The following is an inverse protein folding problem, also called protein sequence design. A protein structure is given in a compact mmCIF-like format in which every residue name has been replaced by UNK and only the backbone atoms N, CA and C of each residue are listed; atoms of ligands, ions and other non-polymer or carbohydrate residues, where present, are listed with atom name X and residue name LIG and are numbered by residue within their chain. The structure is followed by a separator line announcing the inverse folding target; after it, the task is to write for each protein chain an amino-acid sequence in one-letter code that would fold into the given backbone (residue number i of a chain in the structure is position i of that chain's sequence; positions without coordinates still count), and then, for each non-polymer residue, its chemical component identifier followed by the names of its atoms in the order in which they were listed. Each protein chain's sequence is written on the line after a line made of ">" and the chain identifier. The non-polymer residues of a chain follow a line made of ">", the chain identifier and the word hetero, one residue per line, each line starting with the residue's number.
data_IF_775958226541
#
_entry.id   IF_775958226541
#
_cell.length_a   1.000
_cell.length_b   1.000
_cell.length_c   1.000
_cell.angle_alpha   90.00
_cell.angle_beta   90.00
_cell.angle_gamma   90.00
#
_symmetry.space_group_name_H-M   'P 1'
#
loop_
_entity.id
_entity.type
_entity.pdbx_description
1 polymer ?
#
# COMPACT_ATOMS: atom_id res chain seq x y z
N UNK A 1 -14.49 -21.64 44.40
CA UNK A 1 -13.54 -21.80 42.91
C UNK A 1 -14.16 -20.73 42.32
N UNK A 2 -13.31 -19.60 41.84
CA UNK A 2 -13.92 -18.51 40.95
C UNK A 2 -13.07 -18.71 39.80
N UNK A 3 -13.45 -19.09 38.64
CA UNK A 3 -12.97 -18.99 37.36
C UNK A 3 -13.39 -17.70 36.58
N UNK A 4 -12.42 -16.73 36.64
CA UNK A 4 -12.31 -15.66 36.29
C UNK A 4 -12.05 -15.44 34.80
N UNK A 5 -12.17 -14.74 34.12
CA UNK A 5 -12.87 -14.03 32.44
C UNK A 5 -11.17 -14.94 32.02
N UNK A 6 -11.18 -16.01 31.56
CA UNK A 6 -10.79 -16.19 30.12
C UNK A 6 -10.76 -15.12 28.72
N UNK A 7 -10.09 -13.89 29.32
CA UNK A 7 -9.99 -13.07 28.03
C UNK A 7 -8.72 -14.15 27.16
N UNK A 8 -9.39 -14.32 25.92
CA UNK A 8 -8.65 -15.60 24.91
C UNK A 8 -7.83 -14.31 24.13
N UNK A 9 -6.32 -14.51 24.38
CA UNK A 9 -5.28 -13.72 23.85
C UNK A 9 -5.29 -13.89 22.41
N UNK A 10 -6.14 -13.77 21.41
CA UNK A 10 -6.19 -13.48 20.00
C UNK A 10 -4.36 -13.75 19.89
N UNK A 11 -3.78 -14.49 19.43
CA UNK A 11 -2.32 -14.50 18.86
C UNK A 11 -2.12 -13.14 17.51
N UNK A 12 -1.21 -12.32 17.67
CA UNK A 12 -1.28 -11.37 16.22
C UNK A 12 -0.91 -12.34 15.25
N UNK A 13 -0.38 -13.49 15.39
CA UNK A 13 -0.87 -14.58 13.93
C UNK A 13 -1.98 -14.74 13.58
N UNK A 14 -3.02 -14.60 14.61
CA UNK A 14 -4.74 -14.97 13.99
C UNK A 14 -4.99 -13.62 13.65
N UNK A 15 -4.40 -12.68 13.89
CA UNK A 15 -5.03 -11.22 13.17
C UNK A 15 -4.60 -11.10 11.60
N UNK A 16 -3.46 -11.62 11.73
CA UNK A 16 -2.65 -11.62 10.27
C UNK A 16 -2.57 -12.86 9.90
N UNK A 17 -3.87 -13.72 9.55
CA UNK A 17 -3.53 -14.96 8.28
C UNK A 17 -3.54 -14.45 7.16
N UNK A 18 -2.56 -14.66 6.23
CA UNK A 18 -2.42 -14.37 4.87
C UNK A 18 -3.25 -15.61 4.48
N UNK A 19 -4.12 -15.32 3.71
CA UNK A 19 -4.31 -14.28 2.41
C UNK A 19 -5.45 -13.36 2.78
N UNK A 20 -6.12 -13.35 3.97
CA UNK A 20 -6.77 -12.37 4.44
C UNK A 20 -6.69 -10.98 4.10
N UNK A 21 -7.47 -9.59 3.35
CA UNK A 21 -7.19 -8.87 3.23
C UNK A 21 -6.50 -8.67 2.32
N UNK A 22 -6.37 -9.85 1.24
CA UNK A 22 -5.85 -9.56 -0.27
C UNK A 22 -6.74 -10.11 -1.44
N UNK A 23 -6.40 -9.91 -2.72
CA UNK A 23 -7.19 -10.05 -3.94
C UNK A 23 -8.01 -11.56 -3.69
N UNK A 24 -9.57 -11.16 -4.05
CA UNK A 24 -9.84 -12.47 -4.50
C UNK A 24 -10.22 -13.17 -2.17
N UNK A 25 -9.71 -12.37 -1.31
CA UNK A 25 -9.82 -12.82 0.01
C UNK A 25 -10.28 -11.59 1.02
N UNK A 26 -11.25 -10.86 0.30
CA UNK A 26 -12.14 -9.51 0.84
C UNK A 26 -13.38 -10.20 1.83
N UNK A 27 -13.30 -9.70 2.97
CA UNK A 27 -14.81 -9.53 3.29
C UNK A 27 -15.43 -8.66 2.73
N UNK A 28 -16.98 -8.50 3.00
CA UNK A 28 -18.03 -7.76 2.60
C UNK A 28 -17.36 -6.19 3.16
N UNK A 29 -16.70 -5.57 3.79
CA UNK A 29 -16.42 -4.63 4.47
C UNK A 29 -15.15 -3.75 3.89
N UNK A 30 -14.27 -4.91 3.87
CA UNK A 30 -12.62 -4.63 2.80
C UNK A 30 -13.06 -4.33 1.16
N UNK A 31 -13.75 -4.98 0.95
CA UNK A 31 -14.45 -5.14 -0.59
C UNK A 31 -14.85 -3.95 -0.71
N UNK A 32 -15.95 -2.79 0.39
CA UNK A 32 -16.65 -1.90 0.23
C UNK A 32 -15.85 -0.86 0.71
N UNK A 33 -14.40 -0.50 1.60
CA UNK A 33 -13.29 -0.02 1.64
C UNK A 33 -12.70 0.64 0.41
N UNK A 34 -12.11 -1.03 0.03
CA UNK A 34 -11.51 -0.65 -1.26
C UNK A 34 -12.00 0.36 -2.53
N UNK A 35 -13.19 0.34 -2.75
CA UNK A 35 -14.21 0.77 -3.33
C UNK A 35 -14.50 1.92 -3.14
N UNK A 36 -14.79 2.54 -2.21
CA UNK A 36 -14.59 3.81 -1.23
C UNK A 36 -12.86 4.65 -1.49
N UNK A 37 -12.23 3.91 -1.44
CA UNK A 37 -10.73 4.07 -1.46
C UNK A 37 -10.39 4.15 -3.17
N UNK A 38 -11.14 3.24 -4.02
CA UNK A 38 -10.95 3.81 -5.67
C UNK A 38 -11.33 4.87 -5.89
N UNK A 39 -12.75 5.25 -5.71
CA UNK A 39 -13.68 6.52 -6.04
C UNK A 39 -12.30 7.93 -5.19
N UNK A 40 -11.94 7.61 -4.19
CA UNK A 40 -11.60 9.04 -3.57
C UNK A 40 -10.29 9.27 -4.30
N UNK A 41 -9.60 8.13 -4.77
CA UNK A 41 -8.40 8.29 -5.25
C UNK A 41 -8.61 9.05 -6.78
N UNK A 42 -9.56 8.35 -7.48
CA UNK A 42 -9.96 8.95 -8.61
C UNK A 42 -10.45 10.44 -8.58
N UNK A 43 -11.26 11.10 -7.81
CA UNK A 43 -11.48 11.81 -7.70
C UNK A 43 -10.21 12.86 -7.10
N UNK A 44 -9.75 12.69 -6.73
CA UNK A 44 -8.28 13.15 -6.39
C UNK A 44 -7.42 13.03 -7.83
N UNK A 45 -7.47 12.39 -8.81
CA UNK A 45 -6.71 12.70 -10.20
C UNK A 45 -5.52 11.94 -9.79
N UNK A 46 -5.57 11.31 -8.20
CA UNK A 46 -4.46 10.04 -7.85
C UNK A 46 -4.18 8.84 -8.50
N UNK A 47 -5.44 8.08 -8.92
CA UNK A 47 -5.81 7.04 -9.83
C UNK A 47 -6.35 7.05 -11.18
N UNK A 48 -6.34 6.62 -11.88
CA UNK A 48 -6.90 6.22 -13.11
C UNK A 48 -7.24 4.83 -13.89
N UNK A 49 -6.94 3.74 -12.94
CA UNK A 49 -7.79 2.63 -13.01
C UNK A 49 -7.13 1.68 -14.02
N UNK A 50 -6.49 2.71 -15.02
CA UNK A 50 -5.25 1.59 -16.45
C UNK A 50 -3.86 1.44 -16.07
N UNK A 51 -3.85 -0.07 -16.54
CA UNK A 51 -2.67 -0.58 -16.37
C UNK A 51 -2.12 -0.14 -17.73
N UNK A 52 -1.58 1.36 -18.15
CA UNK A 52 -0.97 1.42 -18.78
C UNK A 52 0.92 1.16 -18.10
N UNK A 53 1.49 0.61 -19.23
CA UNK A 53 2.94 0.78 -18.82
C UNK A 53 2.81 2.02 -19.29
N UNK A 54 3.38 2.78 -17.73
CA UNK A 54 3.78 4.08 -17.76
C UNK A 54 3.75 3.76 -15.98
N UNK A 55 4.55 5.05 -15.20
CA UNK A 55 4.86 4.81 -14.03
C UNK A 55 3.88 4.82 -13.31
N UNK A 56 2.75 5.41 -13.73
CA UNK A 56 1.57 6.36 -12.56
C UNK A 56 -0.07 5.72 -12.56
N UNK A 57 -0.07 4.12 -12.50
CA UNK A 57 -1.61 4.18 -12.07
C UNK A 57 -1.48 2.37 -11.11
N UNK A 58 -1.90 2.66 -9.89
CA UNK A 58 -1.85 1.65 -8.93
C UNK A 58 -2.58 0.60 -8.77
N UNK A 59 -2.25 -0.52 -9.32
CA UNK A 59 -3.50 -1.78 -9.54
C UNK A 59 -4.12 -1.73 -8.09
N UNK A 60 -5.20 -2.59 -8.07
CA UNK A 60 -5.91 -3.23 -6.71
C UNK A 60 -5.01 -3.51 -5.12
N UNK A 61 -4.40 -4.04 -6.29
CA UNK A 61 -3.67 -4.84 -4.99
C UNK A 61 -2.46 -3.33 -4.73
N UNK A 62 -2.03 -2.86 -5.10
CA UNK A 62 -1.45 -1.43 -4.73
C UNK A 62 -2.34 -0.58 -3.55
N UNK A 63 -3.52 -0.83 -4.08
CA UNK A 63 -4.50 0.14 -2.91
C UNK A 63 -4.72 -0.79 -1.74
N UNK A 64 -5.37 -2.05 -1.86
CA UNK A 64 -5.21 -2.94 -0.54
C UNK A 64 -3.67 -2.82 0.50
N UNK A 65 -2.69 -2.55 -0.27
CA UNK A 65 -1.42 -2.48 0.43
C UNK A 65 -1.59 -1.22 1.64
N UNK A 66 -1.72 0.12 0.81
CA UNK A 66 -2.20 1.16 1.78
C UNK A 66 -3.52 1.00 2.82
N UNK A 67 -4.57 -0.04 2.32
CA UNK A 67 -5.78 -0.28 3.10
C UNK A 67 -5.24 -1.25 4.37
N UNK A 68 -4.57 -2.18 4.42
CA UNK A 68 -3.99 -3.16 4.82
C UNK A 68 -3.29 -2.25 6.17
N UNK A 69 -2.23 -1.81 5.38
CA UNK A 69 -1.30 -0.92 6.45
C UNK A 69 -2.20 0.18 7.45
N UNK A 70 -3.41 0.77 7.17
CA UNK A 70 -3.87 1.24 7.93
C UNK A 70 -5.68 0.81 8.33
N UNK A 71 -5.63 -0.76 8.40
CA UNK A 71 -6.55 -1.44 9.13
C UNK A 71 -8.04 -1.03 8.20
N UNK A 72 -7.70 -1.01 7.18
CA UNK A 72 -9.18 -0.55 5.91
C UNK A 72 -9.81 0.32 6.26
N UNK A 73 -8.80 1.95 6.97
CA UNK A 73 -9.47 3.23 7.16
C UNK A 73 -9.24 4.04 6.17
N UNK A 74 -9.89 4.22 5.26
CA UNK A 74 -10.27 5.18 3.87
C UNK A 74 -9.42 6.22 3.97
N UNK A 75 -9.72 6.96 4.97
CA UNK A 75 -8.91 8.59 4.98
C UNK A 75 -7.44 8.31 5.24
N UNK A 76 -7.02 7.53 6.49
CA UNK A 76 -6.07 7.34 6.90
C UNK A 76 -4.80 6.56 5.44
N UNK A 77 -5.61 5.72 4.82
CA UNK A 77 -4.87 5.14 3.79
C UNK A 77 -4.90 6.19 2.85
N UNK A 78 -5.57 6.90 2.29
CA UNK A 78 -5.48 7.92 1.26
C UNK A 78 -4.72 9.22 2.10
N UNK A 79 -4.35 9.73 3.45
CA UNK A 79 -3.28 10.19 3.52
C UNK A 79 -1.79 9.95 3.16
N UNK A 80 -1.58 8.34 3.48
CA UNK A 80 -0.61 7.83 3.82
C UNK A 80 -0.53 7.49 2.51
N UNK A 81 -1.30 7.40 0.93
CA UNK A 81 -1.02 7.35 -0.35
C UNK A 81 -0.63 8.63 -0.93
N UNK A 82 -1.22 9.80 -0.71
CA UNK A 82 -0.91 10.95 -0.93
C UNK A 82 0.42 11.46 -0.68
N UNK A 83 0.95 11.07 0.84
CA UNK A 83 2.00 11.91 0.97
C UNK A 83 3.11 10.96 0.22
N UNK A 84 2.89 9.52 -0.42
CA UNK A 84 3.79 8.92 -1.09
C UNK A 84 3.95 9.39 -2.65
N UNK A 85 3.25 9.54 -3.06
CA UNK A 85 2.64 9.90 -4.45
C UNK A 85 3.50 11.54 -4.79
N UNK A 86 3.34 12.31 -3.60
CA UNK A 86 4.12 13.79 -3.53
C UNK A 86 5.66 13.54 -3.35
N UNK A 87 5.91 12.36 -2.07
CA UNK A 87 7.27 12.24 -2.09
C UNK A 87 8.03 11.51 -3.20
N UNK A 88 6.86 10.64 -3.79
CA UNK A 88 7.67 10.49 -5.52
C UNK A 88 8.09 11.42 -6.29
N UNK A 89 7.20 12.08 -6.58
CA UNK A 89 7.27 13.57 -7.57
C UNK A 89 8.36 14.16 -6.98
N UNK A 90 8.37 14.80 -5.70
CA UNK A 90 9.34 15.55 -4.94
C UNK A 90 10.81 15.28 -5.69
N UNK A 91 11.35 13.94 -5.17
CA UNK A 91 12.18 13.05 -5.42
C UNK A 91 12.08 12.44 -6.53
N UNK A 92 11.68 13.23 -8.15
CA UNK A 92 11.89 12.69 -9.01
C UNK A 92 12.21 11.61 -9.70
N UNK A 93 10.95 10.32 -8.79
CA UNK A 93 11.43 9.33 -8.77
C UNK A 93 11.66 8.28 -10.22
N UNK A 94 10.74 8.68 -11.07
CA UNK A 94 10.30 8.10 -12.39
C UNK A 94 11.77 8.64 -13.10
N UNK A 95 11.85 10.22 -13.05
CA UNK A 95 13.39 10.49 -13.68
C UNK A 95 14.08 9.47 -13.49
N UNK A 96 14.65 9.43 -12.27
CA UNK A 96 16.13 8.87 -11.54
C UNK A 96 15.73 7.01 -12.14
N UNK A 97 14.63 6.44 -12.57
CA UNK A 97 14.62 5.22 -12.83
C UNK A 97 14.97 5.38 -14.46
N UNK A 98 14.68 6.06 -15.09
CA UNK A 98 14.62 6.17 -16.45
C UNK A 98 16.16 6.65 -17.04
N UNK A 99 16.80 7.57 -16.08
CA UNK A 99 18.39 8.34 -16.29
C UNK A 99 19.14 7.66 -15.42
N UNK A 100 18.87 6.48 -14.49
CA UNK A 100 19.95 6.41 -13.60
C UNK A 100 20.99 5.45 -14.37
N UNK A 101 22.53 5.96 -13.86
CA UNK A 101 23.33 5.21 -14.24
C UNK A 101 23.82 4.11 -13.84
N UNK A 102 23.61 2.94 -14.40
CA UNK A 102 23.96 1.30 -13.96
C UNK A 102 25.54 1.45 -13.05
N UNK A 103 26.27 1.56 -14.20
CA UNK A 103 27.91 1.74 -13.41
C UNK A 103 28.18 2.53 -12.95
N UNK A 104 27.80 4.23 -12.30
CA UNK A 104 28.04 4.91 -11.52
C UNK A 104 27.13 4.06 -10.06
N UNK A 105 26.38 3.53 -10.44
CA UNK A 105 25.65 3.16 -8.86
C UNK A 105 26.04 1.53 -8.30
N UNK A 106 26.82 1.12 -9.09
CA UNK A 106 27.63 -0.29 -9.17
C UNK A 106 29.07 0.16 -8.30
N UNK A 107 29.36 1.06 -8.61
CA UNK A 107 30.79 1.31 -8.14
C UNK A 107 30.63 2.32 -6.87
N UNK A 108 29.58 3.17 -6.68
CA UNK A 108 29.27 4.00 -5.49
C UNK A 108 28.80 2.74 -4.37
N UNK A 109 28.21 1.23 -4.72
CA UNK A 109 27.69 0.28 -3.73
C UNK A 109 29.37 -0.33 -3.80
N UNK A 110 30.05 -0.58 -4.19
CA UNK A 110 31.62 -1.14 -3.68
C UNK A 110 32.33 -0.26 -2.48
N UNK A 111 32.07 0.93 -2.37
CA UNK A 111 32.84 1.75 -1.68
C UNK A 111 31.98 1.57 -0.28
N UNK A 112 30.97 0.68 0.14
CA UNK A 112 30.77 0.27 1.69
C UNK A 112 32.03 -0.87 2.00
N UNK A 113 33.31 -0.90 2.16
CA UNK A 113 33.90 -2.23 2.73
C UNK A 113 34.22 -1.61 4.52
#
# INVERSE_FOLDING_TARGET
>A
MSEGPVHRVISAAEVYSFPQGHLAHLSDVEANALDEFRKLCTEKNLYSGTKKYDFGSHDDATLLRFLRARRFNVQDAFQQFKDTEEWRAANQLETLYETIDLQHFEETRRLVR
#
